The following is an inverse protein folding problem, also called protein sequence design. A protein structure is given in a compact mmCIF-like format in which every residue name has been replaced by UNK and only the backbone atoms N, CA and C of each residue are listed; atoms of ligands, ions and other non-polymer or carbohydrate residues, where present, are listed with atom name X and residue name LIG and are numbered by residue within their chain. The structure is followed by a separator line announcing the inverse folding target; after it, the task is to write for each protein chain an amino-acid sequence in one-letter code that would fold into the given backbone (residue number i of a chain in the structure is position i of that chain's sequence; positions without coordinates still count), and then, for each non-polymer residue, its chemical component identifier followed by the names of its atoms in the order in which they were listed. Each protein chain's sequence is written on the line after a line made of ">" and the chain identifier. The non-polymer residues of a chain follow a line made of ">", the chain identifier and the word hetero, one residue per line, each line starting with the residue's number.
data_IF_819989913759
#
_entry.id   IF_819989913759
#
_cell.length_a   1.000
_cell.length_b   1.000
_cell.length_c   1.000
_cell.angle_alpha   90.00
_cell.angle_beta   90.00
_cell.angle_gamma   90.00
#
_symmetry.space_group_name_H-M   'P 1'
#
loop_
_entity.id
_entity.type
_entity.pdbx_description
1 polymer ?
#
# COMPACT_ATOMS: atom_id res chain seq x y z
N UNK A 1 -21.47 -29.11 36.12
CA UNK A 1 -19.58 -28.89 35.65
C UNK A 1 -19.81 -27.32 34.84
N UNK A 2 -19.24 -26.36 35.32
CA UNK A 2 -18.58 -25.95 35.76
C UNK A 2 -18.19 -24.39 35.62
N UNK A 3 -18.93 -23.87 35.91
CA UNK A 3 -18.23 -22.05 35.99
C UNK A 3 -16.50 -21.63 36.54
N UNK A 4 -15.71 -21.33 35.58
CA UNK A 4 -14.41 -21.19 36.06
C UNK A 4 -14.23 -19.89 36.05
N UNK A 5 -14.82 -18.47 37.55
CA UNK A 5 -14.22 -17.58 37.27
C UNK A 5 -12.67 -17.27 37.64
N UNK A 6 -12.35 -16.34 36.93
CA UNK A 6 -10.36 -15.78 37.07
C UNK A 6 -10.43 -15.26 38.02
N UNK A 7 -10.07 -15.28 38.96
CA UNK A 7 -9.25 -14.51 40.13
C UNK A 7 -7.96 -14.38 40.00
N UNK A 8 -7.82 -12.85 39.99
CA UNK A 8 -6.38 -12.05 39.83
C UNK A 8 -5.89 -12.16 41.47
N UNK A 9 -4.95 -12.82 41.49
CA UNK A 9 -3.83 -12.58 42.80
C UNK A 9 -2.78 -11.73 42.65
N UNK A 10 -2.59 -10.75 43.12
CA UNK A 10 -0.98 -9.42 43.00
C UNK A 10 -0.10 -10.77 43.45
N UNK A 11 0.98 -10.93 42.92
CA UNK A 11 2.23 -11.80 42.87
C UNK A 11 3.37 -11.32 42.34
N UNK A 12 3.94 -10.39 43.81
CA UNK A 12 5.60 -9.81 44.22
C UNK A 12 6.60 -10.80 43.55
N UNK A 13 7.42 -11.02 42.53
CA UNK A 13 8.83 -11.15 42.88
C UNK A 13 9.67 -10.67 42.38
N UNK A 14 10.26 -9.59 43.00
CA UNK A 14 11.98 -10.10 43.25
C UNK A 14 12.87 -10.37 42.25
N UNK A 15 13.83 -9.85 42.42
CA UNK A 15 14.86 -9.85 41.34
C UNK A 15 16.24 -10.56 41.77
N UNK A 16 16.53 -11.32 40.73
CA UNK A 16 18.04 -11.99 40.63
C UNK A 16 18.87 -11.45 40.07
N UNK A 17 20.07 -10.98 41.01
CA UNK A 17 21.37 -10.85 40.31
C UNK A 17 22.36 -11.81 39.96
N UNK A 18 22.89 -11.22 38.78
CA UNK A 18 23.78 -11.85 38.41
C UNK A 18 25.20 -11.52 38.44
N UNK A 19 25.99 -11.81 39.61
CA UNK A 19 27.37 -11.23 39.77
C UNK A 19 28.76 -11.76 38.42
N UNK A 20 29.24 -11.21 38.18
CA UNK A 20 30.54 -11.51 37.09
C UNK A 20 31.66 -10.49 38.03
N UNK A 21 33.08 -11.09 38.43
CA UNK A 21 33.72 -10.71 39.08
C UNK A 21 34.60 -10.43 37.51
N UNK A 22 35.40 -9.54 37.37
CA UNK A 22 36.43 -9.02 36.11
C UNK A 22 36.79 -7.42 36.20
N UNK A 23 38.00 -7.36 36.73
CA UNK A 23 39.02 -6.44 36.50
C UNK A 23 38.40 -4.67 35.77
N UNK A 24 39.31 -3.89 37.19
CA UNK A 24 39.40 -2.23 36.86
C UNK A 24 39.92 -2.12 35.55
N UNK A 25 39.46 -0.78 35.42
CA UNK A 25 40.05 0.01 34.43
C UNK A 25 39.63 -0.23 32.83
N UNK A 26 38.46 1.06 32.51
CA UNK A 26 38.76 1.94 31.90
C UNK A 26 37.26 2.92 32.44
N UNK A 27 37.45 4.40 32.32
CA UNK A 27 36.25 5.26 32.45
C UNK A 27 35.88 5.71 31.21
N UNK A 28 34.85 5.35 30.56
CA UNK A 28 34.37 6.11 29.79
C UNK A 28 32.90 6.14 30.09
N UNK A 29 32.21 7.46 30.13
CA UNK A 29 30.76 7.85 30.71
C UNK A 29 30.05 7.22 29.25
N UNK A 30 28.72 6.37 30.14
CA UNK A 30 27.41 5.95 29.29
C UNK A 30 27.14 6.80 30.22
N UNK A 31 26.60 8.05 29.30
CA UNK A 31 25.38 8.77 29.55
C UNK A 31 23.55 7.98 29.52
N UNK A 32 23.33 7.91 30.46
CA UNK A 32 21.95 7.45 30.57
C UNK A 32 20.70 8.15 29.39
N UNK A 33 20.68 7.78 28.24
CA UNK A 33 19.58 8.87 27.51
C UNK A 33 18.50 8.77 27.79
N UNK A 34 17.84 9.63 28.97
CA UNK A 34 16.62 9.51 29.29
C UNK A 34 15.60 10.16 28.06
N UNK A 35 14.56 8.64 27.85
CA UNK A 35 13.63 8.61 26.77
C UNK A 35 12.40 9.83 26.87
N UNK A 36 12.50 10.70 25.99
CA UNK A 36 11.87 11.51 26.13
C UNK A 36 10.20 11.57 25.58
N UNK A 37 9.08 11.20 26.51
CA UNK A 37 8.38 10.39 26.14
C UNK A 37 6.81 11.06 25.30
N UNK A 38 7.45 13.38 25.65
CA UNK A 38 7.00 13.87 25.34
C UNK A 38 7.13 14.30 24.30
N UNK A 39 8.26 14.39 23.05
CA UNK A 39 8.76 15.35 22.33
C UNK A 39 8.30 14.11 21.23
N UNK A 40 8.42 12.78 21.69
CA UNK A 40 8.02 12.02 20.69
C UNK A 40 6.38 11.93 20.90
N UNK A 41 5.25 12.16 21.49
CA UNK A 41 3.94 12.25 21.43
C UNK A 41 3.81 13.33 20.58
N UNK A 42 4.14 14.78 20.84
CA UNK A 42 4.15 15.84 19.58
C UNK A 42 4.58 15.93 18.36
N UNK A 43 5.84 15.44 18.27
CA UNK A 43 5.94 14.77 16.66
C UNK A 43 5.46 13.77 15.90
N UNK A 44 4.74 12.84 16.75
CA UNK A 44 3.86 11.81 15.97
C UNK A 44 2.89 12.80 15.71
N UNK A 45 2.10 13.82 16.70
CA UNK A 45 0.98 14.12 16.57
C UNK A 45 1.18 15.38 15.31
N UNK A 46 2.56 15.67 14.87
CA UNK A 46 2.54 16.45 13.33
C UNK A 46 2.66 15.81 12.37
N UNK A 47 2.92 14.74 12.87
CA UNK A 47 3.51 13.78 11.35
C UNK A 47 1.93 13.35 10.84
N UNK A 48 1.28 13.03 11.95
CA UNK A 48 -0.54 12.15 11.33
C UNK A 48 -1.62 13.34 10.77
N UNK A 49 -0.90 14.74 11.57
CA UNK A 49 -2.22 15.98 11.19
C UNK A 49 -1.42 16.46 9.65
N UNK A 50 -0.15 16.33 9.18
CA UNK A 50 0.38 16.55 7.99
C UNK A 50 -0.26 15.42 6.84
N UNK A 51 0.06 14.68 7.17
CA UNK A 51 -0.85 12.69 6.41
C UNK A 51 -2.71 13.66 6.10
N UNK A 52 -3.24 13.75 7.64
CA UNK A 52 -4.34 14.38 7.66
C UNK A 52 -4.39 15.44 6.75
N UNK A 53 -3.82 16.51 6.85
CA UNK A 53 -4.23 17.38 5.52
C UNK A 53 -4.08 17.01 4.84
N UNK A 54 -2.38 16.30 3.88
CA UNK A 54 -2.39 15.85 2.71
C UNK A 54 -3.91 15.47 2.23
N UNK A 55 -4.26 14.31 2.63
CA UNK A 55 -5.56 13.39 2.83
C UNK A 55 -6.56 14.26 2.71
N UNK A 56 -7.49 15.17 3.25
CA UNK A 56 -8.30 15.82 3.57
C UNK A 56 -8.12 17.13 2.83
N UNK A 57 -7.34 18.03 2.51
CA UNK A 57 -7.49 18.96 2.11
C UNK A 57 -6.93 19.24 0.51
N UNK A 58 -7.95 19.71 -0.27
CA UNK A 58 -7.72 19.61 -1.93
C UNK A 58 -6.67 20.82 -2.05
N UNK A 59 -5.53 20.63 -3.16
CA UNK A 59 -4.79 21.17 -3.42
C UNK A 59 -4.91 21.88 -4.77
N UNK A 60 -6.10 21.48 -5.50
CA UNK A 60 -6.97 21.89 -6.68
C UNK A 60 -8.34 21.70 -6.74
N UNK A 61 -8.95 22.16 -7.82
CA UNK A 61 -10.46 21.76 -8.06
C UNK A 61 -10.55 21.32 -9.34
N UNK A 62 -11.45 20.06 -9.16
CA UNK A 62 -11.76 19.70 -10.71
C UNK A 62 -13.38 19.74 -10.75
N UNK A 63 -13.81 20.46 -12.03
CA UNK A 63 -15.44 20.43 -12.43
C UNK A 63 -15.80 20.30 -12.26
N UNK A 64 -15.61 18.87 -13.49
CA UNK A 64 -15.90 17.77 -14.21
C UNK A 64 -15.54 16.73 -13.32
N UNK A 65 -15.65 16.49 -11.98
CA UNK A 65 -15.52 15.27 -11.72
C UNK A 65 -16.53 13.94 -11.29
N UNK A 66 -16.09 12.63 -12.41
CA UNK A 66 -16.96 11.82 -11.79
C UNK A 66 -16.48 10.72 -10.93
N UNK A 67 -17.54 9.85 -10.56
CA UNK A 67 -17.20 8.42 -10.19
C UNK A 67 -17.23 7.30 -11.26
N UNK A 68 -16.66 6.03 -11.52
CA UNK A 68 -16.09 5.26 -12.06
C UNK A 68 -15.86 3.78 -11.55
N UNK A 69 -16.41 3.07 -12.15
CA UNK A 69 -16.56 1.52 -10.73
C UNK A 69 -17.57 1.42 -10.89
N UNK A 70 -16.56 0.17 -9.40
CA UNK A 70 -17.36 -0.10 -8.24
C UNK A 70 -18.84 -0.62 -8.01
N UNK A 71 -19.13 -2.06 -7.00
CA UNK A 71 -20.28 -2.83 -7.00
C UNK A 71 -20.37 -2.72 -5.80
N UNK A 72 -21.82 -3.11 -5.14
CA UNK A 72 -22.41 -3.50 -4.10
C UNK A 72 -21.67 -4.33 -3.55
N UNK A 73 -21.23 -4.65 -2.58
CA UNK A 73 -20.40 -5.80 -1.89
C UNK A 73 -20.74 -6.03 -0.10
N UNK A 74 -21.92 -7.03 -0.18
CA UNK A 74 -22.35 -7.31 1.31
C UNK A 74 -23.25 -5.49 2.05
N UNK A 75 -23.57 -4.71 0.77
CA UNK A 75 -24.19 -3.82 1.51
C UNK A 75 -23.86 -2.34 1.62
N UNK A 76 -22.31 -2.37 1.55
CA UNK A 76 -21.39 -1.52 1.16
C UNK A 76 -21.03 -1.05 -0.63
N UNK A 77 -21.04 0.14 -1.19
CA UNK A 77 -20.47 0.19 -1.72
C UNK A 77 -18.96 0.45 -2.21
N UNK A 78 -18.25 -0.09 -3.03
CA UNK A 78 -16.57 0.10 -2.97
C UNK A 78 -16.38 -0.44 -4.59
N UNK A 79 -14.82 -0.11 -4.35
CA UNK A 79 -14.03 0.11 -5.88
C UNK A 79 -14.61 0.99 -7.16
N UNK A 80 -15.38 1.94 -6.43
CA UNK A 80 -15.37 3.56 -7.55
C UNK A 80 -14.11 4.17 -6.98
N UNK A 81 -13.66 4.91 -7.99
CA UNK A 81 -12.44 5.71 -7.76
C UNK A 81 -13.06 7.15 -8.50
N UNK A 82 -12.47 8.10 -8.29
CA UNK A 82 -12.67 9.66 -8.85
C UNK A 82 -11.59 9.77 -10.23
N UNK A 83 -12.59 10.23 -10.96
CA UNK A 83 -11.85 10.53 -12.27
C UNK A 83 -12.21 12.23 -12.52
N UNK A 84 -10.89 13.08 -12.90
CA UNK A 84 -11.47 14.31 -13.65
C UNK A 84 -11.03 14.09 -14.82
N UNK A 85 -12.41 15.07 -15.30
CA UNK A 85 -12.44 15.40 -17.07
C UNK A 85 -12.35 17.07 -17.19
N UNK A 86 -11.82 17.74 -16.36
CA UNK A 86 -11.07 19.15 -17.33
C UNK A 86 -10.17 19.02 -17.94
N UNK A 87 -10.24 19.87 -18.80
CA UNK A 87 -9.05 19.70 -20.20
C UNK A 87 -7.94 19.26 -20.20
N UNK A 88 -7.07 19.90 -19.51
CA UNK A 88 -5.82 20.04 -18.89
C UNK A 88 -5.39 18.03 -18.10
N UNK A 89 -6.58 17.64 -17.27
CA UNK A 89 -6.63 16.73 -17.07
C UNK A 89 -6.95 15.23 -17.65
N UNK A 90 -7.62 15.55 -18.45
CA UNK A 90 -8.61 15.04 -18.98
C UNK A 90 -7.81 13.92 -20.09
N UNK A 91 -8.39 12.30 -19.80
CA UNK A 91 -7.80 11.01 -20.21
C UNK A 91 -7.90 11.32 -22.25
N UNK A 92 -7.43 11.89 -22.88
CA UNK A 92 -7.58 11.88 -24.35
C UNK A 92 -7.33 10.36 -24.92
N UNK A 93 -8.80 10.14 -25.24
CA UNK A 93 -8.92 8.61 -26.53
C UNK A 93 -8.34 8.53 -27.25
N UNK A 94 -7.87 7.03 -27.11
CA UNK A 94 -7.00 6.15 -27.94
C UNK A 94 -5.69 6.62 -27.70
N UNK A 95 -5.08 7.66 -26.54
CA UNK A 95 -3.90 8.23 -26.92
C UNK A 95 -3.86 7.69 -24.88
N UNK A 96 -4.74 7.53 -24.35
CA UNK A 96 -4.74 7.09 -22.94
C UNK A 96 -4.28 6.50 -22.77
N UNK A 97 -3.25 6.07 -21.74
CA UNK A 97 -2.61 4.43 -20.85
C UNK A 97 -2.92 4.44 -19.28
N UNK A 98 -3.76 3.30 -19.45
CA UNK A 98 -4.37 3.34 -17.81
C UNK A 98 -4.02 1.94 -17.01
N UNK A 99 -3.23 2.01 -15.94
CA UNK A 99 -3.00 1.12 -15.37
C UNK A 99 -3.66 0.88 -13.78
N UNK A 100 -4.30 -0.44 -13.96
CA UNK A 100 -5.29 -0.82 -12.28
C UNK A 100 -4.91 -2.27 -11.59
N UNK A 101 -3.70 -1.76 -10.60
CA UNK A 101 -3.51 -2.45 -9.59
C UNK A 101 -4.30 -3.16 -8.73
N UNK A 102 -4.51 -3.97 -8.19
CA UNK A 102 -5.27 -5.04 -7.49
C UNK A 102 -6.53 -4.64 -8.00
N UNK A 103 -7.22 -5.55 -8.98
CA UNK A 103 -8.59 -5.45 -9.43
C UNK A 103 -9.61 -6.59 -8.22
N UNK A 104 -8.83 -7.36 -7.99
CA UNK A 104 -9.85 -7.91 -6.93
C UNK A 104 -11.09 -9.19 -8.38
N UNK A 105 -12.07 -9.22 -8.24
CA UNK A 105 -12.87 -9.01 -8.89
C UNK A 105 -13.91 -8.06 -9.47
N UNK A 106 -13.58 -6.89 -9.24
CA UNK A 106 -14.11 -5.76 -9.78
C UNK A 106 -13.82 -5.12 -10.92
N UNK A 107 -13.31 -5.61 -12.13
CA UNK A 107 -13.14 -4.61 -13.58
C UNK A 107 -14.12 -3.20 -13.61
N UNK A 108 -14.84 -3.17 -13.27
CA UNK A 108 -16.08 -2.37 -13.77
C UNK A 108 -15.70 -0.83 -13.74
N UNK A 109 -14.60 -0.24 -12.95
CA UNK A 109 -13.64 0.77 -13.17
C UNK A 109 -12.90 0.92 -14.53
N UNK A 110 -12.39 -0.41 -14.41
CA UNK A 110 -11.72 -0.69 -15.61
C UNK A 110 -12.27 -0.41 -17.41
N UNK A 111 -13.05 -1.15 -17.07
CA UNK A 111 -14.54 -1.32 -18.47
C UNK A 111 -15.22 -0.18 -18.51
N UNK A 112 -15.46 0.76 -17.56
CA UNK A 112 -15.90 2.61 -17.72
C UNK A 112 -14.57 3.43 -18.07
N UNK A 113 -13.59 2.84 -17.81
CA UNK A 113 -12.44 3.66 -18.40
C UNK A 113 -12.07 3.61 -19.83
N UNK A 114 -12.59 1.87 -20.12
CA UNK A 114 -12.45 1.70 -21.70
C UNK A 114 -13.21 2.02 -22.77
N UNK A 115 -14.54 2.55 -22.04
CA UNK A 115 -16.07 3.63 -22.62
C UNK A 115 -14.91 4.50 -22.92
N UNK A 116 -14.22 5.56 -22.11
CA UNK A 116 -13.61 6.65 -22.75
C UNK A 116 -12.75 6.22 -23.97
N UNK A 117 -12.36 5.91 -24.11
CA UNK A 117 -11.52 4.86 -25.25
C UNK A 117 -10.04 5.00 -24.79
N UNK A 118 -9.81 4.77 -23.58
CA UNK A 118 -8.35 4.27 -23.07
C UNK A 118 -7.76 2.87 -23.51
N UNK A 119 -6.19 2.70 -23.81
CA UNK A 119 -5.82 1.10 -23.51
C UNK A 119 -5.55 1.25 -21.83
N UNK A 120 -6.40 -0.18 -21.19
CA UNK A 120 -6.21 -0.41 -19.61
C UNK A 120 -5.47 -1.58 -19.78
N UNK A 121 -5.18 -1.22 -18.47
CA UNK A 121 -4.54 -2.65 -18.26
C UNK A 121 -4.58 -2.73 -16.95
N UNK A 122 -5.37 -4.16 -15.96
CA UNK A 122 -5.70 -4.42 -15.12
C UNK A 122 -4.64 -5.53 -14.69
N UNK A 123 -4.51 -5.63 -13.56
CA UNK A 123 -2.91 -6.45 -13.15
C UNK A 123 -3.93 -6.93 -11.56
N UNK A 124 -3.52 -8.08 -10.86
CA UNK A 124 -3.72 -8.97 -9.93
C UNK A 124 -3.43 -10.21 -10.16
N UNK A 125 -3.23 -11.15 -9.00
CA UNK A 125 -2.63 -12.88 -9.52
C UNK A 125 -2.83 -13.13 -8.06
N UNK A 126 -3.60 -14.25 -7.73
CA UNK A 126 -3.93 -15.44 -7.16
C UNK A 126 -4.48 -16.48 -7.77
N UNK A 127 -4.83 -17.44 -6.75
CA UNK A 127 -5.92 -18.53 -7.66
C UNK A 127 -6.97 -18.58 -8.24
N UNK A 128 -7.85 -17.67 -7.40
CA UNK A 128 -9.44 -17.18 -7.41
C UNK A 128 -9.32 -16.24 -9.20
N UNK A 129 -8.11 -15.94 -9.40
CA UNK A 129 -7.76 -14.97 -10.44
C UNK A 129 -7.49 -15.67 -11.48
N UNK A 130 -7.63 -16.90 -11.59
CA UNK A 130 -7.02 -17.48 -12.62
C UNK A 130 -8.03 -18.02 -13.56
N UNK A 131 -9.14 -18.03 -13.49
CA UNK A 131 -10.55 -17.82 -14.11
C UNK A 131 -10.62 -16.70 -15.28
N UNK A 132 -10.09 -15.79 -15.50
CA UNK A 132 -10.62 -14.39 -15.60
C UNK A 132 -8.88 -14.48 -17.31
N UNK A 133 -9.62 -14.48 -18.54
CA UNK A 133 -9.10 -14.73 -19.54
C UNK A 133 -7.89 -12.95 -19.28
N UNK A 134 -6.73 -13.25 -20.65
CA UNK A 134 -6.55 -11.83 -20.74
C UNK A 134 -6.84 -10.94 -21.15
N UNK A 135 -8.18 -11.21 -22.09
CA UNK A 135 -8.54 -9.79 -22.83
C UNK A 135 -10.23 -9.33 -21.79
N UNK A 136 -10.35 -8.76 -21.31
CA UNK A 136 -11.66 -8.47 -20.65
C UNK A 136 -12.34 -7.34 -21.38
N UNK A 137 -11.87 -6.83 -22.25
CA UNK A 137 -12.67 -5.78 -23.12
C UNK A 137 -11.90 -5.59 -24.54
N UNK A 138 -12.49 -4.58 -25.49
CA UNK A 138 -11.65 -4.34 -26.76
C UNK A 138 -10.49 -3.83 -26.28
N UNK A 139 -10.82 -2.87 -25.28
CA UNK A 139 -8.84 -2.19 -24.96
C UNK A 139 -8.51 -2.35 -23.70
N UNK A 140 -9.58 -3.25 -23.14
CA UNK A 140 -8.96 -3.84 -21.94
C UNK A 140 -8.35 -5.01 -22.13
N UNK A 141 -7.12 -4.93 -21.07
CA UNK A 141 -6.10 -6.38 -20.77
C UNK A 141 -5.93 -6.56 -19.12
N UNK A 142 -6.25 -8.08 -19.01
CA UNK A 142 -5.63 -8.36 -17.37
C UNK A 142 -4.79 -9.18 -17.12
N UNK A 143 -3.93 -9.29 -16.48
CA UNK A 143 -2.49 -10.13 -16.23
C UNK A 143 -2.31 -10.58 -15.38
N UNK A 144 -1.73 -11.52 -14.90
CA UNK A 144 -1.89 -12.71 -14.05
C UNK A 144 -0.38 -12.08 -13.53
N UNK A 145 0.05 -11.04 -12.98
CA UNK A 145 0.94 -10.61 -12.27
C UNK A 145 0.78 -9.48 -10.98
N UNK A 146 1.26 -9.54 -9.62
CA UNK A 146 1.25 -8.19 -8.87
C UNK A 146 2.29 -7.35 -9.23
N UNK A 147 1.91 -6.20 -9.20
CA UNK A 147 2.82 -5.07 -8.75
C UNK A 147 3.60 -5.46 -7.05
N UNK A 148 5.15 -5.11 -7.30
CA UNK A 148 6.06 -5.49 -6.10
C UNK A 148 6.90 -4.52 -5.60
N UNK A 149 8.03 -4.83 -4.82
CA UNK A 149 9.01 -3.76 -5.01
C UNK A 149 10.25 -4.68 -5.40
N UNK A 150 9.97 -5.82 -5.71
CA UNK A 150 11.03 -7.13 -6.45
C UNK A 150 10.37 -8.00 -7.39
N UNK A 151 10.76 -7.92 -8.63
CA UNK A 151 10.29 -8.80 -9.40
C UNK A 151 10.95 -10.42 -9.11
N UNK A 152 9.95 -11.43 -9.11
CA UNK A 152 10.01 -12.56 -8.88
C UNK A 152 8.45 -13.10 -8.80
N UNK A 153 8.84 -14.68 -7.98
CA UNK A 153 7.98 -15.50 -7.56
C UNK A 153 8.19 -16.04 -6.55
N UNK A 154 7.13 -15.27 -5.35
CA UNK A 154 7.46 -15.50 -3.82
C UNK A 154 6.02 -15.47 -3.29
N UNK A 155 5.93 -15.30 -2.29
CA UNK A 155 4.62 -15.79 -1.28
C UNK A 155 4.22 -14.22 -0.81
N UNK A 156 2.63 -14.33 -0.80
CA UNK A 156 2.11 -12.73 0.20
C UNK A 156 2.87 -12.34 0.71
N UNK A 157 3.63 -11.44 0.55
CA UNK A 157 4.49 -10.64 1.98
C UNK A 157 3.83 -9.81 2.69
N UNK A 158 2.72 -9.13 2.27
CA UNK A 158 1.46 -8.17 3.04
C UNK A 158 0.46 -8.80 3.66
N UNK A 159 -0.31 -9.90 3.17
CA UNK A 159 -1.14 -10.07 3.93
C UNK A 159 -1.05 -11.93 3.71
N UNK A 160 -1.25 -12.79 4.73
CA UNK A 160 -1.39 -14.46 4.81
C UNK A 160 -2.85 -14.28 5.14
N UNK A 161 -3.82 -14.87 4.02
CA UNK A 161 -5.23 -15.02 4.80
C UNK A 161 -5.05 -16.65 4.93
N UNK A 162 -4.68 -16.87 5.95
CA UNK A 162 -4.58 -18.24 6.74
C UNK A 162 -5.71 -18.08 8.01
N UNK A 163 -6.85 -18.92 7.61
CA UNK A 163 -7.38 -19.19 8.99
C UNK A 163 -6.85 -20.14 9.72
N UNK A 164 -6.31 -20.26 10.94
CA UNK A 164 -5.59 -20.97 12.12
C UNK A 164 -4.31 -21.27 11.88
N UNK A 165 -3.64 -20.76 10.96
CA UNK A 165 -2.08 -21.31 10.41
C UNK A 165 -1.23 -20.06 11.36
N UNK A 166 -0.30 -20.36 11.89
CA UNK A 166 0.82 -20.30 12.43
C UNK A 166 1.46 -19.04 11.25
N UNK A 167 1.64 -18.04 11.81
CA UNK A 167 2.64 -17.36 10.66
C UNK A 167 3.93 -18.04 10.13
N UNK A 168 4.15 -18.42 8.72
CA UNK A 168 4.69 -18.56 8.20
C UNK A 168 4.39 -20.12 7.57
N UNK A 169 3.62 -20.64 8.14
CA UNK A 169 3.22 -21.84 7.51
C UNK A 169 2.89 -22.47 6.11
N UNK A 170 2.97 -20.53 5.10
CA UNK A 170 2.94 -20.82 3.94
C UNK A 170 1.58 -21.40 3.20
N UNK A 171 0.38 -21.15 3.31
CA UNK A 171 -0.71 -21.76 2.43
C UNK A 171 -1.22 -21.25 0.81
N UNK A 172 -0.58 -19.46 1.00
CA UNK A 172 -0.58 -19.30 -0.26
C UNK A 172 0.48 -19.51 -1.68
N UNK A 173 0.40 -20.13 -2.54
CA UNK A 173 0.88 -20.75 -3.91
C UNK A 173 1.92 -19.37 -4.21
N UNK A 174 3.55 -19.36 -4.24
CA UNK A 174 4.13 -18.10 -5.14
C UNK A 174 2.73 -17.38 -5.84
N UNK A 175 3.84 -16.05 -5.49
CA UNK A 175 2.90 -15.18 -6.66
C UNK A 175 3.57 -14.36 -7.62
N UNK A 176 3.22 -14.60 -8.68
CA UNK A 176 4.37 -13.60 -9.71
C UNK A 176 4.29 -12.37 -9.19
N UNK A 177 5.18 -11.76 -8.76
CA UNK A 177 5.67 -10.30 -8.80
C UNK A 177 6.43 -9.69 -9.85
N UNK A 178 5.72 -8.21 -10.32
CA UNK A 178 7.36 -7.59 -10.97
C UNK A 178 7.21 -5.70 -10.61
N UNK A 179 7.78 -5.97 -10.66
CA UNK A 179 8.32 -4.38 -10.30
C UNK A 179 7.55 -3.40 -11.18
N UNK A 180 7.43 -2.16 -11.09
CA UNK A 180 6.43 -1.10 -11.82
C UNK A 180 7.08 -0.84 -13.47
N UNK A 181 8.44 -0.96 -13.16
CA UNK A 181 9.73 -0.88 -14.48
C UNK A 181 9.80 -1.80 -15.14
N UNK A 182 9.58 -3.30 -13.96
CA UNK A 182 9.46 -4.16 -15.35
C UNK A 182 8.48 -4.59 -15.79
N UNK A 183 6.77 -4.11 -15.11
CA UNK A 183 5.89 -4.15 -15.93
C UNK A 183 5.60 -3.19 -17.46
N UNK A 184 6.25 -1.97 -17.09
CA UNK A 184 6.15 -0.92 -18.07
C UNK A 184 7.21 -2.05 -19.41
N UNK A 185 8.59 -2.30 -18.93
CA UNK A 185 9.11 -2.61 -19.89
C UNK A 185 8.40 -4.27 -20.87
N UNK A 186 8.24 -4.98 -19.92
CA UNK A 186 7.33 -6.06 -20.71
C UNK A 186 6.06 -6.11 -21.49
N UNK A 187 5.09 -4.69 -21.40
CA UNK A 187 4.20 -4.46 -22.28
C UNK A 187 4.60 -3.28 -23.21
N UNK A 188 6.17 -2.67 -23.50
CA UNK A 188 6.69 -1.89 -24.62
C UNK A 188 6.64 -0.86 -23.66
N UNK A 189 6.10 -0.32 -22.87
CA UNK A 189 5.49 1.07 -22.34
C UNK A 189 6.15 1.61 -21.76
N UNK A 190 7.52 1.33 -21.63
CA UNK A 190 9.02 2.93 -21.15
C UNK A 190 8.48 3.95 -21.66
N UNK A 191 8.32 4.66 -22.88
CA UNK A 191 8.07 5.66 -23.33
C UNK A 191 6.62 5.91 -23.81
N UNK A 192 5.97 5.49 -23.07
CA UNK A 192 4.49 6.01 -22.65
C UNK A 192 3.81 6.24 -21.69
N UNK A 193 3.40 7.46 -21.36
CA UNK A 193 2.87 8.71 -20.16
C UNK A 193 1.87 7.28 -19.96
N UNK A 194 1.85 7.14 -18.90
CA UNK A 194 0.53 6.92 -17.99
C UNK A 194 -0.48 7.70 -17.34
N UNK A 195 -1.87 7.73 -17.80
CA UNK A 195 -2.65 8.86 -17.82
C UNK A 195 -3.36 8.64 -16.22
N UNK A 196 -3.50 7.25 -15.89
CA UNK A 196 -4.52 6.81 -15.13
C UNK A 196 -3.46 6.00 -14.46
N UNK A 197 -3.28 6.22 -13.04
CA UNK A 197 -2.73 5.01 -12.22
C UNK A 197 -3.81 4.50 -10.77
N UNK A 198 -4.67 3.96 -11.25
CA UNK A 198 -5.08 3.13 -9.61
C UNK A 198 -4.14 1.99 -9.24
N UNK A 199 -4.35 2.01 -7.77
CA UNK A 199 -3.23 1.36 -6.72
C UNK A 199 -3.83 1.13 -5.72
N UNK A 200 -4.59 -0.25 -5.41
CA UNK A 200 -5.09 -0.83 -4.67
C UNK A 200 -5.00 -2.19 -4.14
N UNK A 201 -3.51 -2.62 -3.68
CA UNK A 201 -2.93 -4.11 -3.56
C UNK A 201 -2.94 -4.65 -1.97
N UNK A 202 -3.54 -3.97 -1.36
CA UNK A 202 -3.85 -4.83 -0.35
C UNK A 202 -2.50 -4.53 0.78
N UNK A 203 -1.94 -3.71 0.74
CA UNK A 203 -1.07 -3.55 2.16
C UNK A 203 0.13 -3.13 1.59
N UNK A 204 0.58 -3.39 0.18
CA UNK A 204 1.61 -3.22 -0.13
C UNK A 204 1.99 -1.49 -0.93
N UNK A 205 1.39 -0.84 -0.84
CA UNK A 205 0.97 0.78 -1.63
C UNK A 205 2.49 1.12 -1.07
N UNK A 206 2.93 0.98 0.35
CA UNK A 206 3.84 1.92 0.56
C UNK A 206 5.56 1.71 -0.48
N UNK A 207 5.52 0.46 0.10
CA UNK A 207 6.62 -0.61 -0.59
C UNK A 207 6.94 0.09 -1.62
N UNK A 208 5.63 -0.16 -2.41
CA UNK A 208 5.78 -0.07 -4.44
C UNK A 208 5.79 1.15 -4.71
N UNK A 209 5.25 2.07 -3.58
CA UNK A 209 5.44 3.74 -3.96
C UNK A 209 7.00 4.31 -3.47
N UNK A 210 7.35 3.84 -2.42
CA UNK A 210 9.25 3.91 -2.34
C UNK A 210 10.02 3.51 -3.42
N UNK A 211 10.04 2.34 -4.11
CA UNK A 211 10.46 1.70 -4.81
C UNK A 211 10.16 2.07 -6.41
N UNK A 212 9.21 2.87 -6.65
CA UNK A 212 8.95 3.54 -7.57
C UNK A 212 9.68 5.18 -7.51
N UNK A 213 9.54 5.77 -6.10
CA UNK A 213 10.16 7.11 -6.31
C UNK A 213 12.00 7.26 -6.43
N UNK A 214 12.39 5.35 -5.91
CA UNK A 214 14.00 6.04 -6.09
C UNK A 214 14.81 6.12 -7.75
N UNK A 215 13.75 5.66 -8.45
CA UNK A 215 13.99 5.54 -9.60
C UNK A 215 13.35 6.85 -10.44
N UNK A 216 14.93 7.45 -11.33
CA UNK A 216 14.06 8.88 -12.18
C UNK A 216 13.06 8.84 -13.02
N UNK A 217 13.46 7.96 -13.83
CA UNK A 217 11.99 7.51 -14.80
C UNK A 217 10.63 7.42 -14.14
N UNK A 218 10.60 6.65 -13.62
CA UNK A 218 9.26 6.55 -12.02
C UNK A 218 8.68 7.46 -12.10
N UNK A 219 9.95 8.04 -11.41
CA UNK A 219 9.40 9.59 -10.99
C UNK A 219 8.77 10.46 -11.49
N UNK A 220 9.60 10.54 -13.14
CA UNK A 220 9.00 11.93 -13.95
C UNK A 220 7.83 11.17 -14.91
N UNK A 221 7.52 9.66 -14.60
CA UNK A 221 5.95 9.38 -14.76
C UNK A 221 5.00 10.14 -13.35
N UNK A 222 4.85 9.71 -12.35
CA UNK A 222 4.19 9.80 -11.62
C UNK A 222 4.03 11.47 -11.37
N UNK A 223 4.86 12.67 -11.42
CA UNK A 223 4.74 14.01 -11.85
C UNK A 223 3.92 13.93 -13.42
N UNK A 224 4.01 12.98 -14.23
CA UNK A 224 3.56 13.31 -15.26
C UNK A 224 1.75 12.80 -15.70
N UNK A 225 1.54 11.69 -14.67
CA UNK A 225 0.16 11.39 -14.50
C UNK A 225 -0.70 12.33 -14.19
N UNK A 226 -1.77 12.03 -15.26
CA UNK A 226 -3.38 13.08 -15.29
C UNK A 226 -3.80 12.37 -13.69
N UNK A 227 -3.97 11.31 -13.30
CA UNK A 227 -4.65 10.83 -12.05
C UNK A 227 -3.68 9.95 -11.29
N UNK A 228 -3.44 9.57 -9.91
CA UNK A 228 -2.82 8.66 -9.16
C UNK A 228 -3.96 8.42 -8.04
N UNK A 229 -4.47 7.44 -8.43
CA UNK A 229 -5.32 7.08 -7.06
C UNK A 229 -5.20 6.04 -6.17
N UNK A 230 -4.81 6.04 -5.05
CA UNK A 230 -4.24 5.68 -4.21
C UNK A 230 -4.91 5.20 -3.10
N UNK A 231 -5.22 3.65 -3.04
CA UNK A 231 -6.08 3.27 -1.41
C UNK A 231 -4.88 2.19 -0.55
N UNK A 232 -5.05 3.25 0.37
CA UNK A 232 -3.85 3.65 1.63
C UNK A 232 -4.37 2.67 3.17
N UNK A 233 -4.20 1.15 2.81
CA UNK A 233 -4.44 0.30 3.56
C UNK A 233 -3.56 0.16 5.28
N UNK A 234 -4.31 0.82 6.05
CA UNK A 234 -3.64 1.20 7.69
C UNK A 234 -3.85 0.42 8.63
N UNK A 235 -4.52 -1.25 8.35
CA UNK A 235 -4.55 -2.33 9.12
C UNK A 235 -2.89 -2.45 9.76
N UNK A 236 -1.99 -2.47 9.06
CA UNK A 236 -0.59 -2.52 9.83
C UNK A 236 -0.43 -1.41 10.77
N UNK A 237 -0.75 -0.26 11.01
CA UNK A 237 -0.94 1.17 11.99
C UNK A 237 -1.76 0.74 12.26
N UNK A 238 -2.88 0.12 12.31
CA UNK A 238 -3.92 -0.59 13.71
C UNK A 238 -3.48 -1.57 14.57
N UNK A 239 -2.77 -2.36 13.54
CA UNK A 239 -1.81 -3.79 14.57
C UNK A 239 -1.01 -3.66 15.37
N UNK A 240 -0.15 -2.13 15.05
CA UNK A 240 1.09 -1.98 15.76
C UNK A 240 0.68 -1.46 17.26
N UNK A 241 1.81 -2.27 17.94
CA UNK A 241 1.47 -1.84 19.78
C UNK A 241 1.73 -0.66 19.99
N UNK A 242 2.79 -0.42 19.82
CA UNK A 242 3.76 0.63 20.79
C UNK A 242 3.45 2.73 19.95
N UNK A 243 3.11 2.97 20.58
CA UNK A 243 3.25 4.74 19.66
C UNK A 243 4.16 5.59 18.52
N UNK A 244 5.81 4.70 19.05
CA UNK A 244 6.80 4.86 18.41
C UNK A 244 7.10 4.16 17.27
N UNK A 245 6.33 2.56 16.94
CA UNK A 245 6.14 1.92 15.58
C UNK A 245 5.50 2.40 14.92
N UNK A 246 4.32 2.71 15.21
CA UNK A 246 3.34 3.90 14.28
C UNK A 246 3.40 5.19 13.62
N UNK A 247 4.59 5.97 14.79
CA UNK A 247 5.48 7.00 14.50
C UNK A 247 6.24 6.88 13.35
N UNK A 248 6.99 6.33 13.42
CA UNK A 248 8.02 5.56 12.52
C UNK A 248 7.57 5.25 11.32
N UNK A 249 6.27 4.31 11.28
CA UNK A 249 5.79 3.92 9.91
C UNK A 249 5.34 5.53 9.13
N UNK A 250 4.36 5.77 9.97
CA UNK A 250 3.76 7.43 9.47
C UNK A 250 4.76 8.64 9.21
N UNK A 251 5.71 8.16 9.56
CA UNK A 251 7.46 9.31 9.21
C UNK A 251 8.02 8.81 7.94
N UNK A 252 8.00 7.50 7.85
CA UNK A 252 8.54 7.04 6.93
C UNK A 252 7.39 7.18 5.44
N UNK A 253 6.18 7.54 6.05
CA UNK A 253 4.62 7.73 4.84
C UNK A 253 4.97 9.13 4.86
N UNK A 254 5.44 10.18 5.11
CA UNK A 254 5.33 11.17 4.96
C UNK A 254 6.70 11.97 4.53
N UNK A 255 7.83 11.26 4.35
CA UNK A 255 9.58 11.98 4.27
C UNK A 255 10.20 11.30 3.21
N UNK A 256 8.81 10.65 2.78
CA UNK A 256 9.23 10.06 1.10
C UNK A 256 8.32 11.08 -0.16
N UNK A 257 7.62 11.97 0.66
CA UNK A 257 6.92 12.73 -0.69
C UNK A 257 7.41 14.15 -0.40
N UNK A 258 9.13 14.69 0.44
CA UNK A 258 9.66 15.59 0.23
C UNK A 258 10.83 15.71 -0.83
#
# INVERSE_FOLDING_TARGET
>A
MEKAEYKMEEGRVMGTEFTSKGNKHDRQQQGTRKYNSRSVKEESRGVALELHRLLTQPTTICHKMIRMGGRTCLGAYDGTKMVCLDNDMEMKARQCLVYSFGVGHDFTFDEQVQDLGCEVHSFDHDLDHEIYDYRIGPTAFFHKVRVGPKTGSYRNIFFSYCDNAAIGTGCDPPIRYQTFTDIRKSLGHERRRVDYLKFDIEGGEWEVLQQMLQSHSTRALLAAASHISIEIHLDAVLHMKTPEEKQNLLTTYLNTVQ
#
